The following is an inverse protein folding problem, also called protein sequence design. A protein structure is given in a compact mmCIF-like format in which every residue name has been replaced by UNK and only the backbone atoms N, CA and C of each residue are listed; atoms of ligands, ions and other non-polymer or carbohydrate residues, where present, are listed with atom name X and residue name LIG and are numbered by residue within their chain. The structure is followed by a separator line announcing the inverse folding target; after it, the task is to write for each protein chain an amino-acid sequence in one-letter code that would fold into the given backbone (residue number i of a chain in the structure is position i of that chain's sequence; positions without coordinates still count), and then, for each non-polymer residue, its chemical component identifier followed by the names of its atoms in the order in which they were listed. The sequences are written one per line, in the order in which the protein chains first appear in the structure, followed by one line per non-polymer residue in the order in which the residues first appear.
data_IF_878791528376
#
_entry.id   IF_878791528376
#
_cell.length_a   1.000
_cell.length_b   1.000
_cell.length_c   1.000
_cell.angle_alpha   90.00
_cell.angle_beta   90.00
_cell.angle_gamma   90.00
#
_symmetry.space_group_name_H-M   'P 1'
#
loop_
_entity.id
_entity.type
_entity.pdbx_description
1 polymer ?
#
# COMPACT_ATOMS: atom_id res chain seq x y z
N UNK A 1 6.31 12.12 -8.43
CA UNK A 1 4.84 12.62 -8.30
C UNK A 1 3.98 12.25 -7.02
N UNK A 2 3.67 12.83 -5.97
CA UNK A 2 2.60 12.64 -5.56
C UNK A 2 1.29 13.28 -5.41
N UNK A 3 0.56 12.45 -5.07
CA UNK A 3 -1.10 12.45 -4.83
C UNK A 3 -1.56 12.52 -4.03
N UNK A 4 -1.85 13.48 -2.72
CA UNK A 4 -2.77 13.87 -1.34
C UNK A 4 -4.04 13.92 -1.90
N UNK A 5 -4.68 12.86 -2.04
CA UNK A 5 -5.55 12.43 -2.27
C UNK A 5 -6.72 12.24 -0.85
N UNK A 6 -7.84 13.27 -0.55
CA UNK A 6 -8.35 13.65 0.51
C UNK A 6 -7.78 13.00 2.13
N UNK A 7 -6.61 13.58 2.06
CA UNK A 7 -5.92 13.30 3.37
C UNK A 7 -6.07 14.85 3.92
N UNK A 8 -4.87 14.89 5.01
CA UNK A 8 -5.11 16.01 6.14
C UNK A 8 -4.60 16.91 6.08
N UNK A 9 -4.83 18.18 5.78
CA UNK A 9 -4.11 19.37 5.64
C UNK A 9 -2.88 19.32 6.37
N UNK A 10 -2.85 18.59 7.53
CA UNK A 10 -1.63 18.84 9.06
C UNK A 10 -0.49 17.95 7.94
N UNK A 11 -1.00 16.92 7.51
CA UNK A 11 0.15 15.94 7.06
C UNK A 11 0.56 15.96 6.18
N UNK A 12 -0.41 16.84 5.22
CA UNK A 12 0.53 17.50 3.70
C UNK A 12 1.63 18.96 4.15
N UNK A 13 0.94 19.29 5.42
CA UNK A 13 1.85 20.50 5.24
C UNK A 13 3.49 19.80 5.90
N UNK A 14 3.32 18.92 7.02
CA UNK A 14 4.12 18.13 7.60
C UNK A 14 5.04 17.62 6.46
N UNK A 15 4.73 16.56 5.23
CA UNK A 15 5.15 16.12 4.47
C UNK A 15 6.72 17.50 3.37
N UNK A 16 5.85 18.54 3.08
CA UNK A 16 6.22 19.81 2.16
C UNK A 16 7.31 20.54 2.78
N UNK A 17 7.00 20.52 4.35
CA UNK A 17 8.38 21.10 5.05
C UNK A 17 9.52 19.87 5.50
N UNK A 18 8.72 18.31 5.48
CA UNK A 18 10.06 17.42 5.47
C UNK A 18 10.91 17.46 4.21
N UNK A 19 10.12 17.41 3.03
CA UNK A 19 11.16 17.54 1.56
C UNK A 19 11.63 18.43 1.26
N UNK A 20 11.16 19.81 1.76
CA UNK A 20 12.33 20.93 2.09
C UNK A 20 13.45 20.88 2.36
N UNK A 21 13.39 20.33 3.84
CA UNK A 21 14.49 20.11 5.03
C UNK A 21 15.52 18.67 4.29
N UNK A 22 14.85 18.03 3.46
CA UNK A 22 15.66 16.60 2.94
C UNK A 22 16.59 16.86 1.69
N UNK A 23 15.41 18.27 0.95
CA UNK A 23 16.41 18.94 -0.17
C UNK A 23 16.02 18.01 -1.71
N UNK A 24 14.35 17.29 -1.42
CA UNK A 24 14.07 17.01 -2.40
C UNK A 24 13.07 18.13 -2.74
N UNK A 25 12.51 19.09 -2.26
CA UNK A 25 11.84 20.54 -2.52
C UNK A 25 12.93 21.14 -2.61
N UNK A 26 13.82 21.95 -3.93
CA UNK A 26 14.59 23.55 -3.78
C UNK A 26 13.61 24.85 -3.74
N UNK A 27 13.63 25.35 -3.08
CA UNK A 27 12.52 26.86 -3.23
C UNK A 27 13.32 27.43 -3.85
N UNK A 28 14.87 27.48 -4.18
CA UNK A 28 15.79 28.83 -4.67
C UNK A 28 16.20 28.22 -5.96
N UNK A 29 16.18 27.24 -6.23
CA UNK A 29 16.79 26.46 -7.39
C UNK A 29 16.00 26.12 -8.54
N UNK A 30 16.72 25.33 -9.27
CA UNK A 30 15.73 24.62 -10.24
C UNK A 30 15.53 22.75 -9.96
N UNK A 31 16.18 22.09 -8.99
CA UNK A 31 16.78 20.97 -8.89
C UNK A 31 15.76 20.07 -7.99
N UNK A 32 14.06 20.60 -8.02
CA UNK A 32 13.14 20.16 -7.08
C UNK A 32 12.56 18.75 -7.76
N UNK A 33 12.97 17.50 -7.13
CA UNK A 33 12.43 16.57 -8.20
C UNK A 33 11.03 15.55 -7.60
N UNK A 34 10.35 16.75 -7.20
CA UNK A 34 8.90 16.38 -6.79
C UNK A 34 7.86 17.13 -7.33
N UNK A 35 6.80 16.41 -7.72
CA UNK A 35 5.58 17.34 -7.72
C UNK A 35 4.80 17.16 -6.43
N UNK A 36 3.70 17.63 -5.84
CA UNK A 36 2.71 17.51 -4.87
C UNK A 36 1.60 17.72 -5.77
N UNK A 37 0.52 16.97 -6.03
CA UNK A 37 -0.85 17.12 -5.71
C UNK A 37 -2.06 17.06 -4.93
N UNK A 38 -2.42 17.67 -4.08
CA UNK A 38 -3.30 17.68 -3.04
C UNK A 38 -4.49 18.24 -3.42
N UNK A 39 -5.61 17.12 -3.01
CA UNK A 39 -6.82 17.64 -2.68
C UNK A 39 -7.61 16.85 -1.53
N UNK A 40 -7.58 17.76 -0.37
CA UNK A 40 -7.63 17.35 1.40
C UNK A 40 -8.70 17.00 1.41
N UNK A 41 -9.09 16.92 2.74
CA UNK A 41 -10.36 16.54 2.99
C UNK A 41 -11.68 17.39 3.04
N UNK A 42 -11.10 18.59 3.36
CA UNK A 42 -11.58 19.53 3.42
C UNK A 42 -12.73 20.23 2.12
N UNK A 43 -11.59 19.72 0.90
CA UNK A 43 -12.12 19.75 -0.56
C UNK A 43 -13.79 19.34 -0.78
N UNK A 44 -14.00 19.44 -1.83
CA UNK A 44 -15.72 18.95 -1.99
C UNK A 44 -15.44 17.45 -2.74
N UNK A 45 -16.53 16.71 -2.38
CA UNK A 45 -16.08 14.93 -3.09
C UNK A 45 -15.85 15.08 -4.63
N UNK A 46 -16.70 15.80 -5.86
CA UNK A 46 -15.88 15.98 -6.55
C UNK A 46 -14.55 16.44 -7.10
N UNK A 47 -13.82 17.47 -6.19
CA UNK A 47 -12.59 17.63 -6.34
C UNK A 47 -11.05 16.27 -6.00
N UNK A 48 -12.14 15.92 -4.98
CA UNK A 48 -11.59 14.79 -4.49
C UNK A 48 -11.22 13.68 -5.24
N UNK A 49 -12.36 13.23 -5.86
CA UNK A 49 -12.44 11.97 -7.09
C UNK A 49 -12.12 12.36 -8.65
N UNK A 50 -10.60 13.55 -8.32
CA UNK A 50 -10.50 13.78 -9.60
C UNK A 50 -9.14 14.50 -9.37
N UNK A 51 -8.57 14.73 -7.85
CA UNK A 51 -7.08 14.87 -7.85
C UNK A 51 -6.24 13.82 -8.11
N UNK A 52 -6.47 12.28 -7.85
CA UNK A 52 -5.84 11.32 -8.15
C UNK A 52 -5.61 11.46 -9.67
N UNK A 53 -6.55 11.62 -10.33
CA UNK A 53 -6.08 11.44 -11.77
C UNK A 53 -5.31 13.19 -12.51
N UNK A 54 -5.33 14.16 -11.87
CA UNK A 54 -4.04 14.97 -11.97
C UNK A 54 -3.18 14.36 -11.32
N UNK A 55 -2.71 14.07 -10.10
CA UNK A 55 -1.54 13.10 -10.17
C UNK A 55 -0.93 12.84 -11.33
N UNK A 56 -1.99 11.62 -11.05
CA UNK A 56 -1.75 10.85 -12.63
C UNK A 56 -1.38 11.36 -14.21
N UNK A 57 -1.66 12.32 -14.40
CA UNK A 57 -1.92 12.86 -15.29
C UNK A 57 0.04 13.78 -15.78
N UNK A 58 0.19 14.50 -14.46
CA UNK A 58 1.52 14.95 -14.43
C UNK A 58 2.35 13.56 -14.02
N UNK A 59 2.17 12.47 -13.60
CA UNK A 59 3.30 11.25 -14.26
C UNK A 59 3.60 10.92 -15.29
N UNK A 60 2.37 11.09 -16.09
CA UNK A 60 2.00 10.40 -17.35
C UNK A 60 3.08 11.16 -18.65
N UNK A 61 2.89 12.55 -18.41
CA UNK A 61 3.78 13.34 -18.74
C UNK A 61 5.31 12.76 -18.68
N UNK A 62 5.69 12.91 -17.57
CA UNK A 62 7.02 12.78 -17.40
C UNK A 62 7.13 11.19 -18.24
N UNK A 63 6.44 10.04 -17.96
CA UNK A 63 6.49 8.73 -18.50
C UNK A 63 6.56 8.50 -20.23
N UNK A 64 5.46 10.03 -20.57
CA UNK A 64 4.93 9.33 -22.23
C UNK A 64 5.30 10.50 -23.01
N UNK A 65 6.46 11.55 -22.40
CA UNK A 65 6.78 12.78 -23.08
C UNK A 65 8.28 13.29 -22.89
N UNK A 66 8.91 13.05 -21.54
CA UNK A 66 10.05 12.77 -21.60
C UNK A 66 10.65 11.96 -20.48
N UNK A 67 10.01 10.36 -20.95
CA UNK A 67 10.51 9.01 -21.21
C UNK A 67 11.29 8.46 -20.04
N UNK A 68 11.01 9.21 -18.73
CA UNK A 68 11.08 8.97 -17.55
C UNK A 68 11.05 7.52 -16.93
N UNK A 69 11.54 6.97 -15.96
CA UNK A 69 10.62 6.24 -14.83
C UNK A 69 10.35 7.04 -13.92
N UNK A 70 8.94 6.86 -13.46
CA UNK A 70 8.45 7.93 -12.29
C UNK A 70 7.72 7.41 -11.14
N UNK A 71 7.89 7.68 -9.80
CA UNK A 71 7.47 7.25 -8.73
C UNK A 71 6.34 8.15 -8.67
N UNK A 72 5.06 7.33 -8.41
CA UNK A 72 3.69 7.52 -8.28
C UNK A 72 3.13 7.38 -7.08
N UNK A 73 3.34 8.49 -5.84
CA UNK A 73 2.70 8.00 -4.74
C UNK A 73 1.33 8.46 -4.49
N UNK A 74 0.17 7.82 -4.26
CA UNK A 74 -0.93 7.86 -3.81
C UNK A 74 -1.68 7.87 -2.75
N UNK A 75 -1.54 8.92 -2.15
CA UNK A 75 -2.26 8.83 -0.56
C UNK A 75 -3.55 9.40 -0.45
N UNK A 76 -4.52 9.06 0.07
CA UNK A 76 -5.29 6.93 0.14
C UNK A 76 -5.84 7.24 -1.44
N UNK A 77 -5.64 5.53 -1.69
CA UNK A 77 -6.62 5.54 -3.05
C UNK A 77 -8.20 4.93 -2.44
N UNK A 78 -8.56 4.37 -1.88
CA UNK A 78 -9.47 4.78 -0.76
C UNK A 78 -10.59 6.25 -0.95
N UNK A 79 -9.74 6.78 -0.60
CA UNK A 79 -10.44 8.44 -0.61
C UNK A 79 -10.68 8.76 -2.19
N UNK A 80 -10.44 8.18 -3.18
CA UNK A 80 -11.02 8.56 -4.22
C UNK A 80 -12.20 7.80 -4.44
N UNK A 81 -12.51 6.27 -4.09
CA UNK A 81 -13.59 5.29 -4.29
C UNK A 81 -14.46 5.92 -3.18
N UNK A 82 -14.46 6.38 -2.00
CA UNK A 82 -15.37 7.17 -0.93
C UNK A 82 -15.83 8.71 -1.87
N UNK A 83 -15.03 9.30 -2.54
CA UNK A 83 -15.47 10.33 -3.05
C UNK A 83 -16.51 10.29 -4.83
N UNK A 84 -16.19 8.88 -5.24
CA UNK A 84 -16.90 8.60 -5.88
C UNK A 84 -18.46 8.29 -5.70
N UNK A 85 -18.41 7.32 -4.60
CA UNK A 85 -19.52 6.61 -3.72
C UNK A 85 -20.76 8.37 -3.44
N UNK A 86 -19.93 9.71 -2.71
CA UNK A 86 -20.77 10.89 -3.20
C UNK A 86 -20.96 11.63 -3.80
N UNK A 87 -20.52 11.27 -4.47
CA UNK A 87 -20.74 12.18 -5.84
C UNK A 87 -21.98 10.99 -6.51
N UNK A 88 -22.00 9.98 -6.65
CA UNK A 88 -22.73 9.12 -7.29
C UNK A 88 -23.81 9.23 -6.46
N UNK A 89 -24.00 9.31 -5.21
CA UNK A 89 -25.17 9.70 -4.68
C UNK A 89 -25.97 10.93 -4.89
N UNK A 90 -25.19 12.09 -5.00
CA UNK A 90 -25.52 13.30 -5.77
C UNK A 90 -26.23 13.30 -6.80
N UNK A 91 -25.82 12.20 -7.38
CA UNK A 91 -25.97 12.38 -9.18
C UNK A 91 -27.61 11.25 -9.16
N UNK A 92 -28.18 10.93 -8.23
CA UNK A 92 -29.38 10.34 -7.88
C UNK A 92 -29.25 8.82 -8.65
N UNK A 93 -27.78 8.32 -8.55
CA UNK A 93 -27.40 6.82 -8.66
C UNK A 93 -28.22 5.71 -7.47
N UNK A 94 -28.74 4.87 -8.06
CA UNK A 94 -29.22 3.43 -6.92
C UNK A 94 -27.73 3.14 -6.55
N UNK A 95 -27.27 2.94 -5.34
CA UNK A 95 -25.89 2.71 -4.46
C UNK A 95 -26.20 0.84 -5.12
N UNK A 96 -24.93 0.21 -4.93
CA UNK A 96 -24.57 -1.19 -5.17
C UNK A 96 -24.01 -1.51 -3.68
N UNK A 97 -23.50 -3.01 -3.22
CA UNK A 97 -23.04 -3.31 -2.17
C UNK A 97 -22.53 -2.32 -0.97
N UNK A 98 -22.75 -2.52 0.10
CA UNK A 98 -22.15 -1.72 1.16
C UNK A 98 -22.21 -0.01 0.62
N UNK A 99 -23.20 0.19 0.09
CA UNK A 99 -23.39 1.41 -0.47
C UNK A 99 -22.14 2.61 -1.07
N UNK A 100 -21.48 1.88 -1.98
CA UNK A 100 -20.61 2.01 -3.05
C UNK A 100 -21.27 2.44 -4.23
N UNK A 101 -20.66 3.07 -5.44
CA UNK A 101 -21.46 3.54 -6.33
C UNK A 101 -21.72 2.19 -7.30
N UNK A 102 -22.59 2.26 -8.04
CA UNK A 102 -22.61 0.83 -9.03
C UNK A 102 -21.32 1.36 -10.28
N UNK A 103 -20.44 2.06 -10.64
CA UNK A 103 -19.44 2.02 -11.11
C UNK A 103 -18.17 2.03 -10.63
N UNK A 104 -18.44 1.60 -9.39
CA UNK A 104 -16.99 1.19 -8.51
C UNK A 104 -15.33 0.98 -9.21
N UNK A 105 -15.78 -0.35 -9.95
CA UNK A 105 -14.96 -1.33 -10.86
C UNK A 105 -14.43 -0.28 -11.84
N UNK A 106 -15.27 -0.06 -12.67
CA UNK A 106 -15.03 0.84 -14.12
C UNK A 106 -14.66 2.25 -13.35
N UNK A 107 -14.61 2.72 -12.61
CA UNK A 107 -13.96 3.97 -12.04
C UNK A 107 -12.39 3.58 -11.29
N UNK A 108 -12.84 2.82 -10.74
CA UNK A 108 -11.11 2.47 -10.14
C UNK A 108 -10.46 1.81 -11.43
N UNK A 109 -10.91 1.35 -12.29
CA UNK A 109 -10.18 0.30 -13.25
C UNK A 109 -9.61 1.34 -14.53
N UNK A 110 -10.55 2.26 -15.11
CA UNK A 110 -10.03 3.14 -15.42
C UNK A 110 -9.18 4.31 -15.28
N UNK A 111 -8.95 4.32 -14.00
CA UNK A 111 -7.42 5.19 -13.29
C UNK A 111 -6.73 4.50 -13.44
N UNK A 112 -6.50 3.09 -12.67
CA UNK A 112 -5.49 2.22 -12.20
C UNK A 112 -4.55 1.61 -13.51
N UNK A 113 -5.42 1.38 -14.63
CA UNK A 113 -5.01 0.99 -16.15
C UNK A 113 -3.91 1.57 -16.57
N UNK A 114 -3.98 3.15 -16.37
CA UNK A 114 -3.10 3.99 -17.05
C UNK A 114 -1.93 4.18 -16.25
N UNK A 115 -2.04 3.66 -15.20
CA UNK A 115 -0.37 3.54 -14.14
C UNK A 115 -0.09 1.55 -14.42
N UNK A 116 0.77 2.43 -15.33
CA UNK A 116 1.56 1.33 -16.52
C UNK A 116 2.94 1.74 -16.64
N UNK A 117 3.51 0.84 -16.92
CA UNK A 117 4.75 0.80 -17.60
C UNK A 117 4.36 0.85 -19.39
N UNK A 118 4.82 1.69 -20.07
CA UNK A 118 5.21 1.19 -21.66
C UNK A 118 6.36 1.02 -22.23
N UNK A 119 6.43 1.20 -23.11
CA UNK A 119 7.69 1.54 -24.05
C UNK A 119 8.57 2.75 -24.09
N UNK A 120 8.21 3.60 -23.67
CA UNK A 120 8.87 4.64 -23.41
C UNK A 120 9.14 5.11 -22.34
N UNK A 121 9.05 4.54 -21.03
CA UNK A 121 9.17 4.86 -19.57
C UNK A 121 7.77 3.74 -18.49
N UNK A 122 8.37 4.15 -17.47
CA UNK A 122 7.62 3.79 -16.61
C UNK A 122 6.97 4.52 -15.89
N UNK A 123 5.60 3.87 -14.95
CA UNK A 123 4.94 4.78 -13.71
C UNK A 123 5.18 3.44 -12.63
N UNK A 124 5.77 3.50 -11.41
CA UNK A 124 6.36 2.49 -10.29
C UNK A 124 4.74 3.42 -9.13
N UNK A 125 3.84 2.63 -9.21
CA UNK A 125 3.21 3.46 -8.10
C UNK A 125 3.16 2.97 -6.64
N UNK A 126 3.37 3.91 -5.46
CA UNK A 126 3.03 3.18 -4.35
C UNK A 126 1.77 3.88 -3.89
N UNK A 127 0.53 2.65 -3.36
CA UNK A 127 -0.73 3.23 -2.86
C UNK A 127 -1.10 2.88 -1.73
N UNK A 128 -0.81 4.28 -0.63
CA UNK A 128 -2.09 3.60 0.50
C UNK A 128 -3.38 3.50 0.37
N UNK A 129 -3.29 1.99 0.97
CA UNK A 129 -5.43 1.67 0.73
C UNK A 129 -5.55 1.51 2.09
N UNK A 130 -6.57 2.28 2.95
CA UNK A 130 -6.97 2.33 3.52
C UNK A 130 -8.32 1.09 3.67
N UNK A 131 -8.22 0.32 4.44
CA UNK A 131 -9.46 -1.08 4.70
C UNK A 131 -10.36 -0.39 5.81
N UNK A 132 -11.42 -0.17 5.35
CA UNK A 132 -12.71 0.10 6.23
C UNK A 132 -12.92 -0.73 7.67
N UNK A 133 -12.50 -0.76 8.15
CA UNK A 133 -13.20 -1.55 10.03
C UNK A 133 -12.42 -2.72 9.76
N UNK A 134 -11.32 -2.89 9.34
CA UNK A 134 -10.60 -3.92 8.97
C UNK A 134 -10.93 -5.59 8.22
N UNK A 135 -11.79 -5.14 7.70
CA UNK A 135 -12.29 -6.01 6.16
C UNK A 135 -11.85 -5.62 4.87
N UNK A 136 -11.06 -6.75 4.82
CA UNK A 136 -10.49 -7.15 3.53
C UNK A 136 -11.54 -7.52 2.03
N UNK A 137 -12.64 -7.98 2.60
CA UNK A 137 -13.77 -8.32 1.83
C UNK A 137 -14.20 -7.06 1.08
N UNK A 138 -14.05 -5.74 2.09
CA UNK A 138 -14.66 -4.79 1.62
C UNK A 138 -14.91 -4.85 -0.17
N UNK A 139 -15.97 -4.01 -0.87
CA UNK A 139 -15.93 -3.94 -2.38
C UNK A 139 -14.51 -2.77 -2.76
N UNK A 140 -14.31 -1.76 -1.97
CA UNK A 140 -13.35 -0.90 -2.22
C UNK A 140 -11.94 -1.65 -2.19
N UNK A 141 -11.70 -1.81 -1.39
CA UNK A 141 -10.07 -2.80 -1.21
C UNK A 141 -10.28 -4.35 -2.14
N UNK A 142 -11.08 -4.69 -2.16
CA UNK A 142 -11.22 -6.20 -2.82
C UNK A 142 -10.40 -5.65 -4.30
N UNK A 143 -11.68 -4.41 -4.80
CA UNK A 143 -11.83 -4.03 -6.43
C UNK A 143 -10.23 -4.12 -6.36
N UNK A 144 -9.49 -2.63 -5.39
CA UNK A 144 -7.96 -1.84 -6.03
C UNK A 144 -7.09 -3.19 -5.90
N UNK A 145 -7.06 -4.45 -5.02
CA UNK A 145 -6.03 -5.64 -5.16
C UNK A 145 -5.93 -6.38 -6.19
N UNK A 146 -7.20 -5.75 -6.45
CA UNK A 146 -7.23 -7.12 -8.10
C UNK A 146 -6.12 -6.00 -9.38
N UNK A 147 -5.81 -4.56 -8.78
CA UNK A 147 -4.93 -4.18 -9.94
C UNK A 147 -3.18 -3.67 -9.66
N UNK A 148 -3.21 -4.70 -8.36
CA UNK A 148 -1.74 -4.49 -7.78
C UNK A 148 -1.24 -5.45 -8.00
N UNK A 149 0.60 -5.35 -8.57
CA UNK A 149 1.33 -6.16 -8.77
C UNK A 149 1.71 -6.69 -7.18
N UNK A 150 2.07 -6.04 -6.29
CA UNK A 150 2.30 -6.63 -5.07
C UNK A 150 1.31 -5.79 -4.00
N UNK A 151 1.06 -5.99 -2.60
CA UNK A 151 0.47 -5.93 -1.63
C UNK A 151 1.36 -6.23 -0.18
N UNK A 152 1.31 -4.72 0.50
CA UNK A 152 2.47 -4.87 1.69
C UNK A 152 1.19 -4.59 2.60
N UNK A 153 0.43 -5.55 3.29
CA UNK A 153 -0.05 -5.15 4.56
C UNK A 153 0.30 -5.02 5.99
N UNK A 154 -0.10 -3.84 6.68
CA UNK A 154 0.61 -3.24 7.65
C UNK A 154 -0.44 -4.18 8.85
N UNK A 155 -0.09 -4.89 9.45
CA UNK A 155 -0.96 -5.28 10.81
C UNK A 155 -0.79 -4.50 12.15
N UNK A 156 -2.33 -4.36 13.15
CA UNK A 156 -1.92 -3.92 14.16
C UNK A 156 -1.22 -4.90 15.03
N UNK A 157 -1.33 -6.02 15.14
CA UNK A 157 -0.91 -7.11 16.02
C UNK A 157 0.43 -7.03 16.05
N UNK A 158 0.67 -6.66 14.86
CA UNK A 158 2.78 -6.75 14.78
C UNK A 158 3.47 -5.37 14.96
N UNK A 159 2.35 -4.66 15.20
CA UNK A 159 2.51 -3.23 16.02
C UNK A 159 2.74 -2.92 17.31
N UNK A 160 1.65 -4.24 17.98
CA UNK A 160 1.46 -3.86 19.21
C UNK A 160 2.87 -4.38 19.64
N UNK A 161 3.31 -5.67 19.07
CA UNK A 161 4.76 -6.00 19.90
C UNK A 161 5.60 -5.43 19.57
N UNK A 162 5.91 -3.98 19.23
CA UNK A 162 6.69 -3.16 18.94
C UNK A 162 7.79 -3.15 17.85
N UNK A 163 7.65 -3.96 16.49
CA UNK A 163 8.06 -4.37 15.53
C UNK A 163 7.79 -3.50 14.05
N UNK A 164 8.63 -2.55 13.85
CA UNK A 164 8.77 -1.15 13.37
C UNK A 164 9.57 -1.85 11.49
N UNK A 165 9.12 -1.62 10.37
CA UNK A 165 7.50 -1.71 9.75
C UNK A 165 6.96 -2.78 10.12
N UNK A 166 5.84 -2.33 10.75
CA UNK A 166 4.69 -3.59 10.78
C UNK A 166 4.13 -4.31 10.11
N UNK A 167 4.90 -4.93 9.24
CA UNK A 167 4.57 -5.01 7.34
C UNK A 167 4.40 -7.18 8.22
N UNK A 168 3.09 -7.39 7.90
CA UNK A 168 2.89 -8.98 7.88
C UNK A 168 3.27 -9.85 6.87
N UNK A 169 4.40 -10.98 7.11
CA UNK A 169 5.08 -11.51 6.27
C UNK A 169 4.29 -12.46 5.95
N UNK A 170 2.82 -12.79 6.29
CA UNK A 170 2.05 -14.28 5.71
C UNK A 170 1.36 -13.05 4.47
N UNK A 171 0.86 -12.21 4.99
CA UNK A 171 -0.28 -12.02 4.22
C UNK A 171 0.07 -10.64 3.10
N UNK A 172 1.15 -10.12 3.10
CA UNK A 172 1.97 -8.89 2.06
C UNK A 172 2.32 -10.56 0.53
N UNK A 173 2.12 -9.85 0.19
CA UNK A 173 2.23 -11.19 -1.69
C UNK A 173 3.11 -9.88 -2.91
N UNK A 174 3.70 -10.74 -3.67
CA UNK A 174 4.20 -10.11 -4.65
C UNK A 174 4.22 -11.06 -5.67
N UNK A 175 3.51 -10.52 -7.03
CA UNK A 175 3.66 -11.63 -8.66
C UNK A 175 5.15 -11.91 -8.56
N UNK A 176 5.66 -10.90 -8.37
CA UNK A 176 7.14 -10.92 -8.85
C UNK A 176 8.18 -12.60 -7.99
N UNK A 177 7.86 -12.61 -6.70
CA UNK A 177 8.05 -13.26 -6.15
C UNK A 177 8.15 -14.57 -6.75
N UNK A 178 8.84 -14.88 -7.87
CA UNK A 178 8.73 -16.11 -8.82
C UNK A 178 10.27 -16.66 -8.51
N UNK A 179 10.33 -17.68 -8.63
CA UNK A 179 12.46 -18.25 -8.54
C UNK A 179 12.68 -17.90 -9.98
N UNK A 180 11.86 -17.68 -11.53
CA UNK A 180 11.86 -17.48 -12.44
C UNK A 180 12.66 -16.02 -12.88
N UNK A 181 12.05 -15.06 -11.91
CA UNK A 181 12.10 -13.65 -12.04
C UNK A 181 13.30 -13.38 -10.84
N UNK A 182 12.96 -13.91 -9.97
CA UNK A 182 14.15 -13.30 -8.30
C UNK A 182 15.68 -14.34 -8.13
N UNK A 183 14.98 -15.33 -9.11
CA UNK A 183 15.76 -16.55 -8.68
C UNK A 183 16.22 -17.51 -7.73
N UNK A 184 16.39 -18.86 -8.00
CA UNK A 184 16.08 -20.17 -7.09
C UNK A 184 16.15 -19.91 -5.55
N UNK A 185 17.64 -19.19 -5.17
CA UNK A 185 18.13 -18.57 -3.79
C UNK A 185 17.06 -17.99 -3.24
N UNK A 186 16.79 -17.28 -3.78
CA UNK A 186 15.79 -15.59 -3.10
C UNK A 186 14.54 -16.45 -2.91
N UNK A 187 14.05 -17.06 -3.85
CA UNK A 187 12.90 -17.66 -3.49
C UNK A 187 12.87 -18.81 -2.28
N UNK A 188 13.80 -19.60 -2.59
CA UNK A 188 13.78 -20.32 -1.73
C UNK A 188 13.98 -20.09 -0.28
N UNK A 189 14.75 -18.81 0.07
CA UNK A 189 15.08 -18.13 1.28
C UNK A 189 13.56 -17.91 1.56
N UNK A 190 13.28 -17.17 0.89
CA UNK A 190 11.60 -16.48 1.12
C UNK A 190 10.57 -17.02 1.31
N UNK A 191 10.43 -18.30 0.72
CA UNK A 191 9.75 -19.47 0.74
C UNK A 191 9.81 -19.89 2.46
N UNK A 192 11.11 -20.33 2.56
CA UNK A 192 11.97 -21.06 3.70
C UNK A 192 11.29 -20.15 5.08
N UNK A 193 11.70 -18.45 5.09
CA UNK A 193 10.87 -17.57 6.35
C UNK A 193 9.56 -18.01 6.48
N UNK A 194 8.52 -18.02 5.03
CA UNK A 194 7.49 -17.71 5.27
C UNK A 194 7.04 -19.28 6.10
N UNK A 195 7.39 -20.31 6.09
CA UNK A 195 6.94 -21.41 6.33
C UNK A 195 7.22 -21.96 7.72
N UNK A 196 8.41 -20.98 8.53
CA UNK A 196 8.84 -21.25 9.35
C UNK A 196 7.58 -20.36 10.56
N UNK A 197 7.67 -18.98 9.90
CA UNK A 197 6.37 -17.92 10.72
C UNK A 197 5.02 -18.73 10.36
N UNK A 198 4.60 -19.67 9.41
CA UNK A 198 3.37 -19.73 9.95
C UNK A 198 3.15 -21.05 10.39
N UNK A 199 4.19 -21.81 10.75
CA UNK A 199 4.04 -23.15 11.66
C UNK A 199 4.14 -22.45 12.89
N UNK A 200 5.32 -21.04 13.10
CA UNK A 200 4.83 -20.95 14.40
C UNK A 200 3.39 -20.12 14.81
N UNK A 201 2.86 -19.89 13.72
CA UNK A 201 1.16 -19.37 13.68
C UNK A 201 0.54 -20.35 14.33
N UNK A 202 1.04 -21.36 13.82
CA UNK A 202 -0.02 -22.55 14.31
C UNK A 202 0.79 -23.30 15.38
N UNK A 203 1.01 -22.61 15.84
CA UNK A 203 1.93 -23.12 17.63
C UNK A 203 1.21 -22.29 18.46
N UNK A 204 0.75 -21.01 18.02
CA UNK A 204 0.39 -19.92 19.21
C UNK A 204 -0.82 -20.62 19.58
N UNK A 205 -1.36 -21.24 19.43
CA UNK A 205 -3.01 -21.33 19.79
C UNK A 205 -2.54 -22.64 20.62
N UNK A 206 -1.40 -23.47 20.53
CA UNK A 206 -1.33 -24.55 21.69
C UNK A 206 -0.27 -24.00 22.73
N UNK A 207 0.47 -23.55 22.27
CA UNK A 207 1.13 -22.69 23.70
C UNK A 207 0.39 -21.98 24.43
N UNK A 208 -0.47 -20.73 23.71
CA UNK A 208 -1.25 -20.17 24.57
C UNK A 208 -2.33 -21.10 25.58
N UNK A 209 -2.54 -22.28 25.53
CA UNK A 209 -3.07 -23.06 25.96
C UNK A 209 -2.49 -24.03 26.45
N UNK A 210 -1.66 -24.61 26.55
CA UNK A 210 -0.46 -25.93 27.04
C UNK A 210 0.44 -25.62 27.59
N UNK A 211 0.95 -24.47 27.23
CA UNK A 211 2.35 -23.62 27.93
C UNK A 211 3.30 -24.47 26.50
N UNK A 212 4.61 -23.44 26.73
CA UNK A 212 5.63 -24.15 25.80
C UNK A 212 6.63 -25.37 26.18
N UNK A 213 6.06 -25.38 27.54
CA UNK A 213 6.99 -26.86 27.84
C UNK A 213 6.51 -28.31 27.38
N UNK A 214 5.09 -27.99 26.57
CA UNK A 214 4.34 -29.37 26.41
C UNK A 214 4.74 -29.70 24.75
N UNK A 215 6.02 -28.47 24.34
CA UNK A 215 5.65 -28.74 22.97
C UNK A 215 7.23 -29.98 23.04
N UNK A 216 7.23 -30.49 21.46
CA UNK A 216 8.37 -31.19 21.21
C UNK A 216 9.76 -30.45 21.12
N UNK A 217 10.43 -30.95 21.11
CA UNK A 217 12.08 -29.98 21.13
C UNK A 217 12.31 -29.57 19.63
N UNK A 218 11.93 -30.22 18.64
CA UNK A 218 11.81 -29.40 17.17
C UNK A 218 10.95 -28.75 17.03
N UNK A 219 9.83 -28.85 17.82
CA UNK A 219 8.40 -27.44 17.91
C UNK A 219 9.21 -26.59 18.73
N UNK A 220 9.93 -26.83 19.63
CA UNK A 220 10.90 -25.21 20.38
C UNK A 220 11.62 -25.06 19.66
N UNK A 221 12.50 -25.34 19.06
CA UNK A 221 13.09 -25.09 18.11
C UNK A 221 12.91 -24.11 16.90
N UNK A 222 11.41 -24.85 16.34
CA UNK A 222 10.97 -23.87 15.19
C UNK A 222 10.49 -22.42 15.98
N UNK A 223 10.16 -22.54 17.04
CA UNK A 223 9.56 -21.35 18.03
C UNK A 223 10.75 -20.27 18.10
N UNK A 224 11.67 -20.71 18.69
CA UNK A 224 13.03 -19.88 18.92
C UNK A 224 13.10 -19.23 17.56
N UNK A 225 13.57 -20.18 16.29
CA UNK A 225 13.60 -19.43 15.10
C UNK A 225 12.82 -18.71 14.62
N UNK A 226 11.31 -18.89 14.65
CA UNK A 226 11.01 -17.81 14.28
C UNK A 226 10.90 -16.45 14.73
N UNK A 227 10.78 -16.66 16.59
CA UNK A 227 10.73 -15.51 17.37
C UNK A 227 12.09 -14.43 16.39
N UNK A 228 13.19 -15.05 16.74
CA UNK A 228 14.21 -14.50 16.59
C UNK A 228 14.09 -13.61 14.50
N UNK A 229 13.52 -14.74 13.45
CA UNK A 229 13.35 -13.97 12.15
C UNK A 229 12.51 -12.66 12.27
N UNK A 230 11.44 -12.89 13.23
CA UNK A 230 10.37 -11.83 13.47
C UNK A 230 10.57 -10.80 13.92
N UNK A 231 11.76 -10.62 15.02
CA UNK A 231 12.54 -9.31 15.41
C UNK A 231 13.29 -8.63 14.19
N UNK A 232 14.34 -9.88 14.05
CA UNK A 232 14.94 -10.08 12.96
C UNK A 232 14.28 -8.54 11.49
N UNK A 233 13.25 -9.05 11.00
CA UNK A 233 12.18 -8.26 10.50
C UNK A 233 12.08 -6.55 10.81
N UNK A 234 12.53 -6.13 11.53
CA UNK A 234 12.30 -4.95 12.06
C UNK A 234 13.84 -4.37 11.88
N UNK A 235 13.50 -2.91 11.12
CA UNK A 235 14.20 -1.82 10.80
C UNK A 235 13.98 -0.55 11.67
N UNK A 236 15.64 -0.07 12.06
CA UNK A 236 14.59 1.07 12.35
C UNK A 236 14.93 2.48 11.27
N UNK A 237 13.88 3.11 10.96
CA UNK A 237 13.42 3.76 9.83
C UNK A 237 14.93 5.64 10.17
N UNK A 238 15.78 6.00 9.26
CA UNK A 238 16.03 6.64 9.25
C UNK A 238 15.45 7.99 8.80
#
# INVERSE_FOLDING_TARGET
VFAGVGERTREGNDLYHEMIMSGVIDLKGDKSKVSLVYGQMNEPPGARARVALTGLTVAEYFRDKEGQDVLLFIDNIFRFTQAGSEVSALLGRIPSAVGYQPTLATDMGTMQERITTTEKGSITSVQAIYVPADDLTDPAPATTFAHLDATTVLSRGIAELGIYPAVDPLDSTSRILDPNIVGQEHYGVARGVQKILQDYKSLQDIIAILGMDELSEDDKLTVARARKIQRFLSQPFQ
#
